data_IF_041558539015
#
_entry.id   IF_041558539015
#
_cell.length_a   1.000
_cell.length_b   1.000
_cell.length_c   1.000
_cell.angle_alpha   90.00
_cell.angle_beta   90.00
_cell.angle_gamma   90.00
#
_symmetry.space_group_name_H-M   'P 1'
#
loop_
_entity.id
_entity.type
_entity.pdbx_description
1 polymer ?
#
# COMPACT_ATOMS: atom_id res chain seq x y z
N UNK A 1 -2.12 -5.88 4.56
CA UNK A 1 -0.43 -5.69 4.82
C UNK A 1 -0.88 -4.18 5.10
N UNK A 2 -1.45 -3.26 4.98
CA UNK A 2 -2.16 -2.10 5.12
C UNK A 2 -2.70 -1.78 6.58
N UNK A 3 -3.86 -2.85 6.50
CA UNK A 3 -4.46 -2.96 7.77
C UNK A 3 -3.64 -3.13 8.93
N UNK A 4 -2.70 -4.08 8.80
CA UNK A 4 -1.67 -4.69 10.04
C UNK A 4 -0.84 -3.31 10.65
N UNK A 5 -0.45 -2.57 9.85
CA UNK A 5 0.24 -0.92 10.03
C UNK A 5 -0.33 -0.30 11.06
N UNK A 6 -2.02 0.02 10.12
CA UNK A 6 -2.70 0.78 11.14
C UNK A 6 -3.14 0.11 12.02
N UNK A 7 -3.42 -0.78 12.46
CA UNK A 7 -3.69 -1.55 13.44
C UNK A 7 -2.69 -1.49 14.69
N UNK A 8 -1.60 -1.54 14.33
CA UNK A 8 0.22 -1.06 15.00
C UNK A 8 -0.15 0.31 15.32
N UNK A 9 -0.58 1.49 14.27
CA UNK A 9 -0.59 2.86 14.55
C UNK A 9 -1.56 2.90 15.72
N UNK A 10 -2.83 2.31 15.15
CA UNK A 10 -3.58 2.67 16.45
C UNK A 10 -3.14 2.54 18.27
N UNK A 11 -2.43 1.08 18.07
CA UNK A 11 -2.31 0.09 19.15
C UNK A 11 -0.93 1.55 20.28
N UNK A 12 0.19 2.18 18.92
CA UNK A 12 1.24 2.76 19.84
C UNK A 12 1.52 4.43 19.61
N UNK A 13 -0.42 4.89 19.11
CA UNK A 13 -0.78 6.21 19.41
C UNK A 13 -0.16 7.40 18.84
N UNK A 14 0.05 8.32 19.42
CA UNK A 14 1.07 10.23 18.38
C UNK A 14 2.46 9.48 18.05
N UNK A 15 3.36 8.39 19.31
CA UNK A 15 4.53 8.16 18.93
C UNK A 15 4.97 7.98 18.01
N UNK A 16 4.58 7.26 16.88
CA UNK A 16 4.60 6.56 15.65
C UNK A 16 4.83 7.62 15.06
N UNK A 17 4.65 9.04 14.95
CA UNK A 17 4.64 10.54 14.65
C UNK A 17 6.49 11.16 14.36
N UNK A 18 7.13 9.85 15.84
CA UNK A 18 8.46 10.45 16.07
C UNK A 18 9.82 10.15 15.20
N UNK A 19 10.67 10.60 14.81
CA UNK A 19 11.46 10.06 13.46
C UNK A 19 12.63 8.50 14.80
N UNK A 20 12.40 9.07 15.89
CA UNK A 20 13.25 8.38 17.00
C UNK A 20 12.30 7.59 18.11
N UNK A 21 13.07 7.24 19.23
CA UNK A 21 12.30 6.06 20.17
C UNK A 21 11.66 5.07 20.00
N UNK A 22 10.51 4.44 20.85
CA UNK A 22 10.02 3.24 20.73
C UNK A 22 9.09 3.26 19.28
N UNK A 23 8.39 4.50 18.83
CA UNK A 23 7.27 4.04 18.11
C UNK A 23 7.89 3.87 16.58
N UNK A 24 9.58 4.77 16.44
CA UNK A 24 9.79 5.17 14.93
C UNK A 24 9.56 3.73 14.29
N UNK A 25 9.64 2.09 14.69
CA UNK A 25 9.50 1.16 13.41
C UNK A 25 8.15 1.18 13.22
N UNK A 26 7.10 1.57 14.10
CA UNK A 26 5.40 1.87 13.25
C UNK A 26 5.40 2.92 12.47
N UNK A 27 5.85 3.79 12.82
CA UNK A 27 6.15 5.15 11.80
C UNK A 27 6.91 4.95 10.84
N UNK A 28 7.45 4.04 10.27
CA UNK A 28 8.14 3.66 9.48
C UNK A 28 7.26 2.89 8.43
N UNK A 29 7.15 1.45 9.57
CA UNK A 29 5.92 0.50 8.93
C UNK A 29 4.71 1.04 8.15
N UNK A 30 4.34 2.19 8.80
CA UNK A 30 2.92 2.73 7.80
C UNK A 30 3.31 3.41 6.76
N UNK A 31 4.46 4.56 6.96
CA UNK A 31 4.41 4.71 5.62
C UNK A 31 5.28 3.84 4.23
N UNK A 32 5.58 2.41 4.90
CA UNK A 32 6.38 1.61 3.97
C UNK A 32 5.01 1.48 2.92
N UNK A 33 3.95 0.74 4.12
CA UNK A 33 2.64 -0.20 3.67
C UNK A 33 1.66 1.11 2.96
N UNK A 34 1.99 2.29 2.72
CA UNK A 34 1.52 3.36 1.75
C UNK A 34 2.17 2.78 0.51
N UNK A 35 3.59 3.33 0.69
CA UNK A 35 4.62 2.76 -0.32
C UNK A 35 3.97 1.22 -1.51
N UNK A 36 3.83 0.50 -0.63
CA UNK A 36 3.00 -0.70 -1.51
C UNK A 36 1.99 0.02 -2.52
N UNK A 37 1.16 0.60 -1.77
CA UNK A 37 -0.14 0.83 -2.56
C UNK A 37 0.44 1.53 -4.03
N UNK A 38 1.70 1.85 -4.38
CA UNK A 38 2.05 2.23 -5.59
C UNK A 38 2.81 1.32 -6.20
N UNK A 39 3.53 0.71 -5.45
CA UNK A 39 4.83 -0.37 -5.97
C UNK A 39 3.82 -1.48 -6.59
N UNK A 40 4.64 -1.89 -7.17
CA UNK A 40 3.93 -3.33 -8.38
C UNK A 40 2.23 -3.13 -8.82
N UNK A 41 2.42 -1.56 -9.32
CA UNK A 41 1.11 -1.05 -9.86
C UNK A 41 0.01 -0.78 -8.92
N UNK A 42 -0.93 0.42 -9.33
CA UNK A 42 -1.95 0.73 -8.08
C UNK A 42 -2.89 -0.05 -8.31
N UNK A 43 -3.62 0.21 -7.12
CA UNK A 43 -5.19 -0.67 -7.23
C UNK A 43 -6.24 -0.29 -8.32
N UNK A 44 -5.87 1.33 -9.09
CA UNK A 44 -6.65 1.68 -10.08
C UNK A 44 -6.43 1.05 -11.31
N UNK A 45 -4.95 0.94 -11.49
CA UNK A 45 -4.51 0.35 -12.49
C UNK A 45 -4.82 -1.69 -12.64
N UNK A 46 -4.81 -2.54 -11.88
CA UNK A 46 -5.18 -3.66 -11.60
C UNK A 46 -6.77 -3.75 -11.59
N UNK A 47 -7.35 -2.96 -11.18
CA UNK A 47 -8.44 -3.00 -11.25
C UNK A 47 -8.93 -2.87 -12.86
N UNK A 48 -8.41 -2.14 -13.39
CA UNK A 48 -8.73 -1.89 -14.79
C UNK A 48 -8.67 -2.84 -15.84
N UNK A 49 -7.27 -3.63 -15.58
CA UNK A 49 -6.59 -4.76 -16.16
C UNK A 49 -7.40 -6.02 -15.91
N UNK A 50 -8.20 -6.28 -14.25
CA UNK A 50 -9.01 -7.60 -14.29
C UNK A 50 -9.99 -7.10 -15.42
N UNK A 51 -10.74 -5.88 -15.14
CA UNK A 51 -11.98 -5.37 -15.95
C UNK A 51 -11.88 -6.06 -17.35
N UNK A 52 -10.73 -5.17 -18.05
CA UNK A 52 -10.25 -5.67 -19.32
C UNK A 52 -10.89 -6.83 -19.67
N UNK A 53 -9.58 -7.32 -18.45
CA UNK A 53 -9.66 -9.56 -18.98
C UNK A 53 -11.18 -10.08 -18.41
N UNK A 54 -12.26 -9.66 -17.64
CA UNK A 54 -13.53 -9.82 -17.85
C UNK A 54 -14.41 -9.75 -18.86
N UNK A 55 -14.30 -8.45 -19.43
CA UNK A 55 -15.28 -7.63 -20.54
C UNK A 55 -14.49 -7.95 -21.88
N UNK A 56 -13.30 -8.53 -22.24
CA UNK A 56 -12.89 -9.39 -23.48
C UNK A 56 -12.04 -8.44 -24.24
N UNK A 57 -11.60 -7.15 -23.27
CA UNK A 57 -11.57 -5.95 -24.10
C UNK A 57 -9.93 -6.27 -24.48
N UNK A 58 -9.43 -5.56 -25.55
CA UNK A 58 -8.02 -5.51 -25.58
C UNK A 58 -7.07 -4.82 -24.57
N UNK A 59 -6.06 -6.20 -24.26
CA UNK A 59 -5.31 -5.62 -22.61
C UNK A 59 -4.07 -4.50 -23.08
N UNK A 60 -4.06 -3.38 -21.66
CA UNK A 60 -2.73 -2.67 -21.63
C UNK A 60 -1.09 -3.56 -22.17
N UNK A 61 -0.57 -3.77 -23.18
CA UNK A 61 0.42 -4.56 -22.33
C UNK A 61 1.52 -3.99 -21.01
N UNK A 62 1.74 -5.12 -20.51
CA UNK A 62 2.44 -5.22 -19.66
C UNK A 62 3.76 -5.43 -20.46
N UNK A 63 4.60 -4.31 -20.25
CA UNK A 63 6.05 -3.97 -20.47
C UNK A 63 6.54 -4.86 -21.15
N UNK A 64 7.18 -4.89 -22.35
CA UNK A 64 8.26 -5.91 -23.25
C UNK A 64 9.76 -5.74 -23.03
#
# INVERSE_FOLDING_TARGET
>A
MIEGAAIAAALWGPEIALLDGPGRVIGRTVMGARGMAIAGGTSEVTRNQIAERILGMPRDPLIS
#
